data_IF_336318563528
#
_entry.id   IF_336318563528
#
_cell.length_a   1.000
_cell.length_b   1.000
_cell.length_c   1.000
_cell.angle_alpha   90.00
_cell.angle_beta   90.00
_cell.angle_gamma   90.00
#
_symmetry.space_group_name_H-M   'P 1'
#
loop_
_entity.id
_entity.type
_entity.pdbx_description
1 polymer ?
#
# COMPACT_ATOMS: atom_id res chain seq x y z
N UNK A 1 28.01 45.41 -2.12
CA UNK A 1 27.45 44.25 -1.34
C UNK A 1 26.67 43.04 -1.47
N UNK A 2 26.64 42.38 -1.65
CA UNK A 2 25.44 41.36 -1.46
C UNK A 2 25.29 40.72 -0.37
N UNK A 3 24.02 41.21 -0.38
CA UNK A 3 22.87 40.82 1.43
C UNK A 3 22.94 39.54 1.57
N UNK A 4 23.60 38.91 2.28
CA UNK A 4 23.23 37.09 2.68
C UNK A 4 21.54 37.25 3.03
N UNK A 5 21.56 35.76 2.76
CA UNK A 5 19.76 36.00 2.52
C UNK A 5 19.77 35.83 4.13
N UNK A 6 18.12 36.22 4.72
CA UNK A 6 18.27 36.19 6.14
C UNK A 6 18.22 34.51 6.79
N UNK A 7 18.32 34.68 7.64
CA UNK A 7 18.14 33.13 8.38
C UNK A 7 17.10 32.46 8.11
N UNK A 8 16.69 31.39 7.48
CA UNK A 8 15.29 30.52 7.49
C UNK A 8 14.85 30.59 9.11
N UNK A 9 13.83 31.05 9.59
CA UNK A 9 13.45 30.95 10.89
C UNK A 9 12.83 29.42 10.88
N UNK A 10 12.65 29.02 12.42
CA UNK A 10 12.24 27.89 12.94
C UNK A 10 10.95 27.25 12.41
N UNK A 11 9.88 28.30 11.86
CA UNK A 11 8.72 28.24 11.38
C UNK A 11 8.72 27.95 10.15
N UNK A 12 9.70 28.22 9.35
CA UNK A 12 9.97 27.97 7.85
C UNK A 12 10.43 26.19 7.52
N UNK A 13 10.98 26.02 9.02
CA UNK A 13 11.61 24.85 8.80
C UNK A 13 10.41 23.65 8.74
N UNK A 14 9.53 24.43 9.88
CA UNK A 14 8.47 23.34 10.24
C UNK A 14 7.82 23.20 9.05
N UNK A 15 7.32 24.18 8.33
CA UNK A 15 6.47 24.28 7.18
C UNK A 15 7.27 23.47 6.25
N UNK A 16 8.36 23.37 6.07
CA UNK A 16 9.34 22.54 5.14
C UNK A 16 8.82 21.29 5.43
N UNK A 17 9.29 20.56 6.68
CA UNK A 17 9.20 19.46 6.91
C UNK A 17 7.79 19.14 7.12
N UNK A 18 6.70 20.38 6.96
CA UNK A 18 5.60 19.74 7.20
C UNK A 18 5.20 18.72 5.64
N UNK A 19 5.87 19.76 4.71
CA UNK A 19 5.34 20.29 3.08
C UNK A 19 6.28 18.63 2.73
N UNK A 20 6.78 18.21 3.39
CA UNK A 20 7.63 17.04 2.81
C UNK A 20 6.88 15.28 3.25
N UNK A 21 5.68 15.72 4.28
CA UNK A 21 4.92 14.71 5.04
C UNK A 21 3.72 14.65 4.77
N UNK A 22 3.54 15.88 4.40
CA UNK A 22 1.86 16.11 3.90
C UNK A 22 1.14 15.14 2.46
N UNK A 23 0.75 14.02 3.30
CA UNK A 23 -0.06 12.50 1.69
C UNK A 23 -0.82 13.76 1.23
N UNK A 24 -0.48 14.29 -0.06
CA UNK A 24 -2.03 14.67 -0.25
C UNK A 24 -3.02 13.63 -0.37
N UNK A 25 -4.25 14.48 0.34
CA UNK A 25 -5.36 13.48 0.43
C UNK A 25 -5.82 12.97 -1.24
N UNK A 26 -5.96 13.83 -2.14
CA UNK A 26 -6.38 13.63 -3.08
C UNK A 26 -5.02 12.69 -3.92
N UNK A 27 -4.20 12.58 -3.77
CA UNK A 27 -2.94 11.09 -4.29
C UNK A 27 -3.73 10.17 -3.59
N UNK A 28 -4.10 10.45 -2.15
CA UNK A 28 -4.33 9.24 -1.89
C UNK A 28 -5.63 8.57 -2.22
N UNK A 29 -6.54 9.18 -2.42
CA UNK A 29 -7.64 8.79 -3.08
C UNK A 29 -7.64 8.03 -4.47
N UNK A 30 -6.94 8.68 -5.17
CA UNK A 30 -6.17 8.30 -6.59
C UNK A 30 -5.70 6.88 -6.81
N UNK A 31 -4.36 7.31 -5.74
CA UNK A 31 -3.96 5.56 -5.82
C UNK A 31 -5.20 4.31 -4.90
N UNK A 32 -5.57 4.68 -4.10
CA UNK A 32 -6.82 3.59 -3.25
C UNK A 32 -7.92 2.93 -4.70
N UNK A 33 -7.92 4.01 -5.30
CA UNK A 33 -8.80 3.86 -6.80
C UNK A 33 -8.00 2.91 -7.49
N UNK A 34 -7.02 3.43 -7.84
CA UNK A 34 -5.75 2.70 -8.74
C UNK A 34 -5.73 1.26 -8.61
N UNK A 35 -5.27 0.93 -6.93
CA UNK A 35 -5.22 -0.50 -6.38
C UNK A 35 -6.34 -1.68 -6.11
N UNK A 36 -7.73 -0.74 -6.79
CA UNK A 36 -8.88 -1.08 -6.36
C UNK A 36 -8.91 -1.96 -7.75
N UNK A 37 -8.81 -1.14 -8.92
CA UNK A 37 -8.74 -1.26 -10.35
C UNK A 37 -7.55 -2.35 -10.51
N UNK A 38 -6.60 -2.75 -9.72
CA UNK A 38 -5.34 -3.48 -10.21
C UNK A 38 -5.25 -4.71 -9.80
N UNK A 39 -5.93 -4.87 -8.53
CA UNK A 39 -5.96 -6.26 -7.47
C UNK A 39 -7.52 -6.73 -7.88
N UNK A 40 -7.19 -7.82 -9.20
CA UNK A 40 -8.09 -8.54 -9.63
C UNK A 40 -7.57 -9.74 -9.49
N UNK A 41 -8.28 -10.46 -8.51
CA UNK A 41 -8.32 -12.52 -8.87
C UNK A 41 -8.98 -12.94 -10.35
N UNK A 42 -8.09 -13.12 -11.28
CA UNK A 42 -8.29 -13.75 -12.12
C UNK A 42 -8.97 -15.17 -11.78
N UNK A 43 -10.21 -15.19 -12.26
CA UNK A 43 -10.34 -16.56 -11.80
C UNK A 43 -9.71 -18.09 -12.77
N UNK A 44 -9.83 -17.24 -14.15
CA UNK A 44 -9.68 -17.91 -14.81
C UNK A 44 -8.36 -18.35 -15.31
N UNK A 45 -7.46 -18.05 -14.42
CA UNK A 45 -5.83 -18.82 -14.79
C UNK A 45 -5.89 -19.64 -13.51
N UNK A 46 -5.80 -21.04 -13.87
CA UNK A 46 -5.70 -21.95 -13.05
C UNK A 46 -4.91 -22.58 -12.19
N UNK A 47 -3.95 -21.89 -12.53
CA UNK A 47 -2.59 -22.45 -11.11
C UNK A 47 -3.01 -20.86 -10.05
N UNK A 48 -2.96 -21.46 -8.83
CA UNK A 48 -3.23 -20.69 -7.53
C UNK A 48 -2.10 -19.51 -7.63
N UNK A 49 -0.61 -19.68 -7.65
CA UNK A 49 0.28 -19.38 -7.16
C UNK A 49 0.44 -18.54 -8.35
N UNK A 50 0.37 -18.53 -10.03
CA UNK A 50 0.42 -17.47 -10.90
C UNK A 50 -1.09 -16.57 -10.53
N UNK A 51 -2.07 -17.31 -10.13
CA UNK A 51 -3.52 -16.22 -9.82
C UNK A 51 -2.87 -15.32 -9.07
N UNK A 52 -2.10 -15.64 -7.85
CA UNK A 52 -1.76 -14.61 -6.82
C UNK A 52 -0.71 -13.98 -7.63
N UNK A 53 0.16 -14.24 -8.32
CA UNK A 53 1.44 -13.59 -8.85
C UNK A 53 1.29 -12.60 -9.97
N UNK A 54 -0.32 -12.76 -10.69
CA UNK A 54 -0.51 -11.84 -11.27
C UNK A 54 -1.18 -10.80 -10.81
N UNK A 55 -1.67 -10.63 -9.98
CA UNK A 55 -2.74 -9.92 -9.42
C UNK A 55 -1.81 -9.13 -8.22
N UNK A 56 -0.51 -9.60 -7.82
CA UNK A 56 0.61 -9.30 -6.92
C UNK A 56 1.24 -8.29 -7.89
N UNK A 57 1.57 -8.38 -8.65
CA UNK A 57 2.15 -7.72 -9.87
C UNK A 57 1.48 -6.57 -10.60
N UNK A 58 0.08 -6.43 -10.77
CA UNK A 58 -0.85 -5.41 -11.03
C UNK A 58 -0.89 -4.56 -10.14
N UNK A 59 -0.36 -4.89 -8.87
CA UNK A 59 -0.24 -4.24 -7.58
C UNK A 59 0.70 -3.20 -7.50
N UNK A 60 1.88 -3.60 -7.66
CA UNK A 60 3.30 -3.26 -7.98
C UNK A 60 3.51 -2.09 -8.89
N UNK A 61 2.88 -2.56 -10.21
CA UNK A 61 2.63 -1.76 -11.34
C UNK A 61 1.90 -0.69 -10.68
N UNK A 62 0.25 -0.62 -10.12
CA UNK A 62 -0.02 0.35 -9.28
C UNK A 62 0.53 1.06 -8.62
N UNK A 63 1.37 0.66 -7.35
CA UNK A 63 1.95 1.34 -6.35
C UNK A 63 3.35 2.46 -7.72
N UNK A 64 3.94 1.61 -8.14
CA UNK A 64 5.30 2.02 -8.74
C UNK A 64 5.07 3.64 -9.48
N UNK A 65 3.78 3.63 -10.25
CA UNK A 65 2.89 4.51 -11.05
C UNK A 65 3.37 5.80 -11.13
N UNK A 66 3.59 6.07 -9.10
CA UNK A 66 3.52 7.53 -8.43
C UNK A 66 4.49 7.91 -7.52
N UNK A 67 5.77 6.78 -7.29
CA UNK A 67 6.62 6.65 -6.66
C UNK A 67 6.49 7.40 -5.71
N UNK A 68 5.28 6.88 -4.32
CA UNK A 68 4.52 7.61 -3.37
C UNK A 68 4.86 7.11 -2.68
N UNK A 69 6.54 5.95 -2.08
CA UNK A 69 6.78 5.31 -1.09
C UNK A 69 6.08 5.59 0.49
N UNK A 70 6.30 7.25 0.90
CA UNK A 70 5.65 7.52 1.85
C UNK A 70 4.59 7.44 2.06
N UNK A 71 3.69 7.04 0.93
CA UNK A 71 2.10 7.13 0.78
C UNK A 71 2.13 5.68 1.11
N UNK A 72 2.82 4.88 0.62
CA UNK A 72 2.51 3.53 1.31
C UNK A 72 2.45 3.13 2.49
N UNK A 73 3.44 3.70 3.36
CA UNK A 73 3.38 3.17 4.55
C UNK A 73 2.09 3.59 5.19
N UNK A 74 1.43 4.49 4.88
CA UNK A 74 0.10 5.18 5.29
C UNK A 74 -1.20 4.34 4.82
N UNK A 75 -1.21 3.91 3.51
CA UNK A 75 -2.07 3.30 3.03
C UNK A 75 -2.30 1.82 3.09
N UNK A 76 -1.16 1.18 3.77
CA UNK A 76 -0.34 -0.11 3.49
C UNK A 76 -1.28 -1.25 4.81
N UNK A 77 -2.20 -0.59 5.84
CA UNK A 77 -3.30 -1.58 5.79
C UNK A 77 -4.80 -1.06 5.08
N UNK A 78 -4.89 -0.17 4.37
CA UNK A 78 -5.86 -0.42 3.60
C UNK A 78 -5.89 -1.14 2.25
N UNK A 79 -4.46 -1.40 1.86
CA UNK A 79 -3.87 -2.00 0.33
C UNK A 79 -3.93 -3.37 1.45
N UNK A 80 -3.84 -4.02 1.82
CA UNK A 80 -4.06 -5.00 2.55
C UNK A 80 -5.68 -5.58 2.64
N UNK A 81 -6.19 -4.94 3.15
CA UNK A 81 -7.90 -4.71 3.38
C UNK A 81 -8.16 -5.43 1.63
N UNK A 82 -8.01 -4.37 0.93
CA UNK A 82 -8.56 -4.62 -0.74
C UNK A 82 -8.25 -5.56 -1.39
N UNK A 83 -6.55 -6.69 -0.78
CA UNK A 83 -6.26 -7.44 -1.27
C UNK A 83 -6.84 -8.67 -0.88
N UNK A 84 -7.03 -8.12 0.53
CA UNK A 84 -8.16 -9.92 1.37
C UNK A 84 -9.33 -10.03 1.04
N UNK A 85 -10.22 -8.86 0.70
CA UNK A 85 -11.27 -8.29 0.64
C UNK A 85 -11.73 -8.96 -1.37
N UNK A 86 -10.19 -8.93 -2.27
CA UNK A 86 -10.34 -9.13 -3.40
C UNK A 86 -10.58 -10.50 -3.62
N UNK A 87 -9.65 -11.63 -2.65
CA UNK A 87 -9.44 -12.65 -2.59
C UNK A 87 -10.82 -13.77 -2.76
N UNK A 88 -11.41 -14.14 -3.84
CA UNK A 88 -12.99 -14.69 -4.24
C UNK A 88 -13.15 -16.08 -3.70
N UNK A 89 -12.02 -16.91 -3.78
CA UNK A 89 -12.27 -18.01 -2.77
C UNK A 89 -12.90 -18.34 -1.32
N UNK A 90 -14.19 -18.53 -1.14
CA UNK A 90 -14.61 -18.15 0.47
C UNK A 90 -13.68 -18.54 1.62
N UNK A 91 -13.14 -20.02 0.91
CA UNK A 91 -11.91 -21.00 1.87
C UNK A 91 -10.75 -20.43 1.48
N UNK A 92 -10.25 -19.65 0.65
CA UNK A 92 -8.88 -18.81 1.24
C UNK A 92 -9.24 -17.57 1.74
N UNK A 93 -10.33 -16.74 1.89
CA UNK A 93 -10.63 -15.84 2.19
C UNK A 93 -10.91 -15.60 3.60
N UNK A 94 -11.82 -16.85 3.92
CA UNK A 94 -11.38 -17.11 5.57
C UNK A 94 -10.44 -17.59 6.06
N UNK A 95 -9.67 -18.48 5.37
CA UNK A 95 -8.07 -18.49 5.97
C UNK A 95 -7.33 -17.23 6.09
N UNK A 96 -7.01 -16.26 5.12
CA UNK A 96 -6.80 -15.09 5.20
C UNK A 96 -6.81 -14.18 6.40
N UNK A 97 -8.48 -14.58 6.47
CA UNK A 97 -9.30 -13.88 7.78
C UNK A 97 -8.81 -14.12 9.01
N UNK A 98 -8.94 -15.44 9.05
CA UNK A 98 -8.49 -16.05 10.30
C UNK A 98 -6.86 -15.90 10.62
N UNK A 99 -6.38 -15.77 9.53
CA UNK A 99 -4.65 -15.92 9.90
C UNK A 99 -4.84 -14.29 10.41
N UNK A 100 -5.28 -13.15 9.85
CA UNK A 100 -4.89 -12.03 10.26
C UNK A 100 -5.90 -11.85 11.66
N UNK A 101 -6.29 -12.48 12.10
CA UNK A 101 -7.10 -12.37 13.44
C UNK A 101 -5.71 -12.66 14.58
N UNK A 102 -5.03 -13.14 14.15
CA UNK A 102 -3.74 -13.54 14.87
C UNK A 102 -2.55 -12.61 15.36
N UNK A 103 -2.77 -12.39 16.83
CA UNK A 103 -2.07 -11.40 17.35
C UNK A 103 -0.36 -11.25 16.72
N UNK A 104 0.39 -12.28 16.61
CA UNK A 104 1.36 -12.50 16.19
C UNK A 104 1.42 -12.23 14.80
N UNK A 105 0.45 -11.79 13.97
CA UNK A 105 -0.02 -11.43 12.25
C UNK A 105 -0.42 -9.92 12.37
N UNK A 106 -0.04 -8.95 13.40
CA UNK A 106 0.00 -7.30 13.50
C UNK A 106 0.92 -6.90 12.58
N UNK A 107 2.14 -7.42 12.66
CA UNK A 107 2.59 -7.04 11.41
C UNK A 107 2.18 -6.59 9.85
N UNK A 108 2.03 -7.52 9.85
CA UNK A 108 1.39 -7.87 8.79
C UNK A 108 0.38 -7.63 8.21
N UNK A 109 -0.66 -6.74 9.08
CA UNK A 109 -1.76 -5.67 8.70
C UNK A 109 -1.22 -4.20 8.18
N UNK A 110 -0.14 -4.16 9.01
CA UNK A 110 0.56 -2.26 8.79
C UNK A 110 2.00 -2.14 7.76
N UNK A 111 2.23 -3.75 6.76
CA UNK A 111 2.87 -3.98 6.18
C UNK A 111 2.51 -4.79 5.08
N UNK A 112 2.34 -3.83 3.83
CA UNK A 112 2.22 -4.16 2.17
C UNK A 112 2.56 -5.48 1.80
N UNK A 113 4.27 -5.22 1.90
CA UNK A 113 5.44 -5.71 1.23
C UNK A 113 5.47 -7.05 2.28
N UNK A 114 5.26 -7.06 3.34
CA UNK A 114 5.53 -8.17 4.44
C UNK A 114 4.46 -9.22 4.21
N UNK A 115 3.11 -8.57 4.19
CA UNK A 115 2.33 -9.29 3.66
C UNK A 115 1.86 -9.82 2.20
N UNK A 116 2.34 -9.14 1.43
CA UNK A 116 2.50 -9.45 -0.23
C UNK A 116 3.36 -10.82 -0.21
N UNK A 117 4.89 -10.75 0.73
CA UNK A 117 5.60 -12.11 1.01
C UNK A 117 5.03 -13.16 1.15
N UNK A 118 4.66 -12.39 2.61
CA UNK A 118 3.52 -13.86 3.50
C UNK A 118 2.64 -14.96 2.85
N UNK A 119 2.04 -13.77 1.37
CA UNK A 119 1.04 -14.32 0.34
C UNK A 119 1.57 -15.40 -0.82
N UNK A 120 2.71 -15.68 -1.08
CA UNK A 120 3.77 -16.37 -1.78
C UNK A 120 4.00 -17.07 -0.72
N UNK A 121 4.27 -17.63 0.22
CA UNK A 121 5.18 -18.27 1.11
C UNK A 121 4.00 -19.61 1.48
#
# INVERSE_FOLDING_TARGET
>A
MRKDPDPVSEGEWIVWFKQGYDVNPRALGTLKKRVKSAVVFDILVADADSRIGRMLDGLAVAIRRDRQESVIREVSQAIVKIITDAVVPASLHRAITEQMALTRNKPLKKDVYRFVRWLRE
#
